data_IF_067450139481
#
_entry.id   IF_067450139481
#
_cell.length_a   1.000
_cell.length_b   1.000
_cell.length_c   1.000
_cell.angle_alpha   90.00
_cell.angle_beta   90.00
_cell.angle_gamma   90.00
#
_symmetry.space_group_name_H-M   'P 1'
#
loop_
_entity.id
_entity.type
_entity.pdbx_description
1 polymer ?
#
# COMPACT_ATOMS: atom_id res chain seq x y z
N UNK A 1 11.19 2.05 -1.41
CA UNK A 1 10.94 1.55 -2.64
C UNK A 1 9.58 0.63 -2.59
N UNK A 2 10.39 -0.51 -2.45
CA UNK A 2 9.63 -2.03 -2.26
C UNK A 2 8.23 -1.80 -1.58
N UNK A 3 8.18 -1.20 -0.27
CA UNK A 3 7.19 -1.20 0.27
C UNK A 3 6.12 0.04 -0.11
N UNK A 4 6.74 0.81 -0.75
CA UNK A 4 5.73 2.30 -1.35
C UNK A 4 5.51 1.91 -2.79
N UNK A 5 6.16 0.85 -3.40
CA UNK A 5 5.52 0.99 -4.79
C UNK A 5 4.94 -0.18 -5.29
N UNK A 6 5.37 -1.01 -4.25
CA UNK A 6 4.85 -2.91 -4.27
C UNK A 6 3.52 -2.90 -3.51
N UNK A 7 3.76 -2.48 -2.26
CA UNK A 7 2.88 -2.46 -0.89
C UNK A 7 4.07 -4.06 -0.51
N UNK A 8 4.88 -4.70 -0.62
CA UNK A 8 5.43 -5.11 0.24
C UNK A 8 5.56 -5.64 1.93
N UNK A 9 5.52 -6.05 2.26
CA UNK A 9 5.56 -6.41 3.93
C UNK A 9 6.53 -5.96 4.43
N UNK A 10 7.26 -5.42 5.20
CA UNK A 10 8.62 -5.27 6.20
C UNK A 10 9.07 -6.33 6.55
N UNK A 11 8.10 -7.39 6.99
CA UNK A 11 8.50 -8.75 7.05
C UNK A 11 9.04 -9.74 5.96
N UNK A 12 8.24 -9.92 4.31
CA UNK A 12 8.86 -10.09 3.55
C UNK A 12 10.04 -9.53 2.78
N UNK A 13 10.07 -8.43 3.16
CA UNK A 13 11.68 -7.66 2.98
C UNK A 13 12.48 -7.81 3.39
N UNK A 14 12.34 -7.93 4.95
CA UNK A 14 13.49 -8.21 5.79
C UNK A 14 14.27 -9.34 5.11
N UNK A 15 13.22 -10.85 5.04
CA UNK A 15 13.53 -12.35 4.85
C UNK A 15 13.79 -12.23 2.98
N UNK A 16 13.68 -11.03 2.24
CA UNK A 16 14.18 -11.78 0.63
C UNK A 16 14.93 -12.04 0.31
N UNK A 17 14.58 -13.36 -0.72
CA UNK A 17 16.29 -13.93 -1.14
C UNK A 17 16.40 -13.28 -2.75
N UNK A 18 17.15 -13.57 -3.11
CA UNK A 18 18.17 -13.62 -4.64
C UNK A 18 16.88 -14.23 -5.80
N UNK A 19 16.00 -15.51 -5.08
CA UNK A 19 15.15 -16.33 -5.99
C UNK A 19 13.97 -15.48 -6.26
N UNK A 20 13.79 -14.58 -5.52
CA UNK A 20 12.17 -14.02 -5.34
C UNK A 20 12.11 -12.74 -6.25
N UNK A 21 13.78 -12.08 -7.30
CA UNK A 21 13.88 -11.35 -8.01
C UNK A 21 13.93 -11.75 -9.43
N UNK A 22 13.39 -11.50 -10.34
CA UNK A 22 13.28 -11.55 -11.46
C UNK A 22 13.63 -10.38 -12.39
N UNK A 23 14.90 -10.34 -12.50
CA UNK A 23 15.45 -8.95 -13.38
C UNK A 23 15.32 -8.81 -15.40
N UNK A 24 14.91 -9.84 -15.37
CA UNK A 24 15.02 -10.54 -16.77
C UNK A 24 13.83 -10.20 -17.14
N UNK A 25 12.48 -11.02 -16.09
CA UNK A 25 10.69 -11.10 -16.51
C UNK A 25 10.65 -9.82 -16.00
N UNK A 26 11.34 -9.07 -15.27
CA UNK A 26 10.58 -7.78 -14.52
C UNK A 26 9.61 -8.09 -13.62
N UNK A 27 9.96 -8.99 -12.42
CA UNK A 27 8.91 -9.71 -11.75
C UNK A 27 9.99 -9.64 -10.59
N UNK A 28 8.71 -9.03 -9.43
CA UNK A 28 9.39 -9.57 -8.01
C UNK A 28 8.24 -11.00 -7.40
N UNK A 29 8.20 -12.20 -7.68
CA UNK A 29 7.37 -13.32 -7.46
C UNK A 29 8.48 -13.95 -6.02
N UNK A 30 6.83 -13.55 -4.69
CA UNK A 30 7.05 -14.67 -2.67
C UNK A 30 5.82 -14.82 -2.59
N UNK A 31 6.27 -15.68 -1.54
CA UNK A 31 5.06 -15.97 -0.81
C UNK A 31 4.82 -15.28 0.70
N UNK A 32 3.92 -14.29 0.72
CA UNK A 32 4.13 -13.98 1.72
C UNK A 32 4.04 -14.30 3.49
N UNK A 33 5.07 -14.42 3.96
CA UNK A 33 5.09 -15.38 5.69
C UNK A 33 3.96 -14.72 6.44
N UNK A 34 2.90 -13.51 6.29
CA UNK A 34 1.93 -13.28 7.16
C UNK A 34 1.00 -14.61 6.61
N UNK A 35 0.68 -14.93 5.09
CA UNK A 35 -0.75 -15.22 4.60
C UNK A 35 -0.60 -16.88 4.04
N UNK A 36 0.90 -16.79 3.64
CA UNK A 36 1.33 -18.02 2.86
C UNK A 36 0.71 -17.71 1.26
N UNK A 37 0.27 -16.27 1.22
CA UNK A 37 0.11 -16.49 -0.18
C UNK A 37 1.03 -16.20 -1.37
N UNK A 38 1.16 -16.75 -2.70
CA UNK A 38 2.03 -16.25 -3.56
C UNK A 38 1.37 -15.31 -4.20
N UNK A 39 2.50 -13.80 -4.54
CA UNK A 39 2.18 -13.14 -4.98
C UNK A 39 3.27 -12.76 -6.32
N UNK A 40 2.73 -12.26 -7.28
CA UNK A 40 3.79 -11.81 -8.11
C UNK A 40 3.39 -10.53 -8.48
N UNK A 41 3.95 -9.86 -8.49
CA UNK A 41 4.57 -8.57 -8.86
C UNK A 41 5.47 -7.74 -9.84
N UNK A 42 4.71 -6.86 -10.50
CA UNK A 42 5.88 -6.18 -11.92
C UNK A 42 7.02 -5.19 -11.11
N UNK A 43 7.86 -5.60 -11.11
CA UNK A 43 9.16 -4.86 -10.51
C UNK A 43 9.33 -3.55 -11.95
N UNK A 44 8.63 -2.52 -11.87
CA UNK A 44 8.71 -1.30 -11.84
C UNK A 44 10.29 -0.61 -11.90
N UNK A 45 9.90 0.32 -13.11
CA UNK A 45 12.11 0.86 -13.17
C UNK A 45 12.55 1.49 -12.26
N UNK A 46 11.59 2.48 -11.62
CA UNK A 46 12.67 2.98 -10.54
C UNK A 46 12.83 1.87 -8.89
N UNK A 47 12.43 0.86 -8.89
CA UNK A 47 12.16 -0.18 -7.79
C UNK A 47 13.63 -1.02 -8.76
N UNK A 48 13.34 -1.26 -9.71
CA UNK A 48 14.54 -2.23 -10.70
C UNK A 48 16.12 -1.52 -10.45
N UNK A 49 15.90 -0.46 -10.61
CA UNK A 49 16.97 0.57 -10.35
C UNK A 49 17.91 0.94 -9.36
N UNK A 50 16.93 1.05 -8.36
CA UNK A 50 17.29 0.80 -6.66
C UNK A 50 17.71 -0.23 -6.22
N UNK A 51 17.33 -1.56 -6.81
CA UNK A 51 17.97 -2.40 -6.45
C UNK A 51 19.46 -2.66 -6.84
N UNK A 52 19.22 -2.59 -8.42
CA UNK A 52 20.68 -2.36 -9.02
C UNK A 52 22.05 -1.48 -8.46
N UNK A 53 21.36 -0.57 -8.07
CA UNK A 53 22.41 0.32 -7.43
C UNK A 53 22.72 -0.17 -5.93
N UNK A 54 21.56 -1.23 -4.86
CA UNK A 54 22.15 -1.67 -3.91
C UNK A 54 23.19 -2.56 -3.86
N UNK A 55 22.24 -3.26 -4.85
CA UNK A 55 23.73 -4.82 -4.92
C UNK A 55 24.80 -4.51 -5.59
N UNK A 56 25.15 -3.38 -6.39
CA UNK A 56 26.10 -3.12 -6.84
C UNK A 56 27.16 -2.02 -6.02
N UNK A 57 26.46 -0.98 -5.32
CA UNK A 57 27.34 -0.04 -4.40
C UNK A 57 27.40 -0.42 -3.11
N UNK A 58 26.26 -0.73 -2.41
CA UNK A 58 26.10 -0.44 -0.66
C UNK A 58 25.79 -2.04 -0.42
N UNK A 59 25.43 -2.88 -0.63
CA UNK A 59 24.99 -4.34 -0.39
C UNK A 59 26.89 -5.10 0.02
N UNK A 60 27.05 -5.37 0.78
CA UNK A 60 28.36 -6.25 1.71
C UNK A 60 28.61 -7.22 0.67
N UNK A 61 30.13 -7.19 0.11
CA UNK A 61 30.07 -8.74 -0.66
C UNK A 61 30.18 -9.97 0.48
N UNK A 62 29.10 -10.67 0.88
CA UNK A 62 29.35 -11.55 1.58
C UNK A 62 28.00 -12.11 1.19
N UNK A 63 28.47 -13.86 1.35
CA UNK A 63 27.80 -15.01 0.71
C UNK A 63 26.68 -15.01 1.35
N UNK A 64 24.89 -14.68 0.94
CA UNK A 64 24.05 -14.71 1.79
C UNK A 64 23.04 -14.87 0.62
N UNK A 65 22.14 -15.61 1.01
CA UNK A 65 21.18 -16.08 0.12
C UNK A 65 20.18 -14.76 0.19
N UNK A 66 20.45 -13.97 1.14
CA UNK A 66 19.67 -12.59 0.87
C UNK A 66 19.93 -11.56 0.75
N UNK A 67 18.48 -10.90 0.31
CA UNK A 67 18.99 -9.47 -0.49
C UNK A 67 19.61 -8.07 0.35
N UNK A 68 18.91 -8.20 1.37
CA UNK A 68 19.03 -7.11 2.46
C UNK A 68 19.81 -7.60 3.76
N UNK A 69 21.35 -7.33 3.26
CA UNK A 69 22.03 -7.44 4.59
C UNK A 69 22.60 -6.25 5.65
N UNK A 70 23.05 -6.72 7.04
CA UNK A 70 23.40 -5.60 7.69
C UNK A 70 24.45 -5.00 7.13
N UNK A 71 24.99 -3.83 7.45
CA UNK A 71 26.37 -3.35 6.81
C UNK A 71 27.24 -3.79 7.41
N UNK A 72 26.89 -4.43 9.09
CA UNK A 72 27.93 -4.27 10.21
C UNK A 72 27.64 -6.08 10.46
N UNK A 73 28.81 -7.01 10.67
CA UNK A 73 29.18 -8.20 11.45
C UNK A 73 27.76 -8.36 12.04
N UNK A 74 27.19 -9.83 12.11
CA UNK A 74 27.37 -10.76 11.50
C UNK A 74 26.72 -10.76 10.15
N UNK A 75 26.94 -9.49 8.90
CA UNK A 75 26.26 -9.38 8.11
C UNK A 75 24.64 -10.39 8.02
N UNK A 76 24.06 -10.70 8.76
CA UNK A 76 22.82 -10.95 9.07
C UNK A 76 21.85 -10.34 8.11
N UNK A 77 20.55 -10.94 7.79
CA UNK A 77 19.62 -10.10 6.96
C UNK A 77 19.09 -8.93 7.77
N UNK A 78 18.60 -7.95 7.31
CA UNK A 78 18.54 -6.80 7.94
C UNK A 78 17.28 -7.05 8.88
N UNK A 79 16.56 -6.42 9.80
CA UNK A 79 15.43 -6.88 10.41
C UNK A 79 14.86 -5.69 9.95
N UNK A 80 13.38 -6.20 10.49
CA UNK A 80 11.71 -5.38 10.21
C UNK A 80 11.92 -4.01 11.54
N UNK A 81 12.61 -4.10 12.42
CA UNK A 81 12.72 -2.50 13.14
C UNK A 81 13.94 -2.35 12.79
N UNK A 82 14.87 -2.42 12.08
CA UNK A 82 15.79 -1.82 11.04
C UNK A 82 15.05 -0.54 10.19
N UNK A 83 14.27 -1.66 9.20
CA UNK A 83 13.31 -0.90 8.32
C UNK A 83 12.42 0.08 8.53
N UNK A 84 12.28 -0.35 9.63
CA UNK A 84 11.19 0.34 10.79
C UNK A 84 11.85 1.82 10.64
N UNK A 85 13.48 1.79 11.46
CA UNK A 85 13.78 2.71 11.48
C UNK A 85 14.37 3.78 10.22
N UNK A 86 14.74 2.94 9.38
CA UNK A 86 15.00 3.55 7.73
C UNK A 86 14.00 4.29 7.28
N UNK A 87 12.69 3.82 7.23
CA UNK A 87 11.43 4.84 6.91
C UNK A 87 11.34 5.74 7.82
N UNK A 88 11.04 5.79 9.24
CA UNK A 88 11.20 7.09 9.89
C UNK A 88 11.68 7.61 9.74
N UNK A 89 13.67 7.75 9.90
CA UNK A 89 14.58 8.17 9.28
C UNK A 89 14.00 9.28 8.17
N UNK A 90 13.88 8.58 7.17
CA UNK A 90 13.39 9.20 5.54
C UNK A 90 12.18 9.96 5.57
N UNK A 91 11.53 9.45 5.97
CA UNK A 91 9.89 10.81 6.84
C UNK A 91 10.65 11.75 6.95
N UNK A 92 11.35 11.61 8.36
CA UNK A 92 12.33 12.98 9.23
C UNK A 92 12.43 13.78 7.76
N UNK A 93 13.85 13.07 7.19
CA UNK A 93 14.61 14.05 6.53
C UNK A 93 13.61 14.43 4.86
N UNK A 94 12.48 14.02 4.79
CA UNK A 94 12.05 14.76 4.02
C UNK A 94 10.80 16.15 4.31
N UNK A 95 11.46 16.02 5.99
CA UNK A 95 10.69 17.49 6.63
C UNK A 95 8.87 16.98 6.46
N UNK A 96 8.47 15.61 6.25
CA UNK A 96 7.05 14.74 6.18
C UNK A 96 6.84 15.34 7.84
N UNK A 97 5.86 16.07 7.96
CA UNK A 97 5.00 16.30 9.96
C UNK A 97 3.78 14.73 9.76
N UNK A 98 3.82 14.00 10.46
CA UNK A 98 2.93 12.51 10.52
C UNK A 98 2.29 13.00 11.08
N UNK A 99 1.88 13.86 12.02
CA UNK A 99 0.50 14.56 12.44
C UNK A 99 -0.21 13.43 13.16
N UNK A 100 0.83 12.76 14.35
CA UNK A 100 0.07 11.26 14.51
C UNK A 100 -0.36 10.84 14.35
N UNK A 101 -0.04 10.41 12.86
CA UNK A 101 -0.47 9.37 12.03
C UNK A 101 1.06 8.17 12.06
N UNK A 102 0.30 6.71 11.89
CA UNK A 102 1.29 5.76 12.19
C UNK A 102 2.88 5.82 10.79
N UNK A 103 3.79 6.13 11.29
CA UNK A 103 5.18 6.33 10.53
C UNK A 103 5.99 4.81 10.45
N UNK A 104 5.67 4.01 9.25
CA UNK A 104 6.36 3.16 9.41
C UNK A 104 6.02 2.21 7.68
N UNK A 105 6.64 1.28 7.42
CA UNK A 105 6.31 0.38 6.37
C UNK A 105 5.00 0.13 6.42
N UNK A 106 4.32 -0.34 7.00
CA UNK A 106 2.88 -0.67 7.34
C UNK A 106 1.95 0.43 6.54
N UNK A 107 2.45 2.14 7.32
CA UNK A 107 1.25 3.26 6.28
C UNK A 107 1.70 3.34 4.64
N UNK A 108 2.81 3.11 4.57
CA UNK A 108 2.92 3.08 2.77
C UNK A 108 2.04 2.09 2.36
N UNK A 109 2.30 0.99 2.61
CA UNK A 109 1.11 -0.27 1.82
C UNK A 109 0.02 0.46 2.07
N UNK A 110 -0.83 0.79 3.46
CA UNK A 110 -2.24 1.18 3.44
C UNK A 110 -2.36 2.23 2.47
N UNK A 111 -1.25 3.46 2.59
CA UNK A 111 -1.69 4.32 1.28
C UNK A 111 -1.34 4.20 -0.56
N UNK A 112 -0.76 3.09 -0.71
CA UNK A 112 -1.40 2.03 -2.13
C UNK A 112 -2.19 1.52 -1.69
N UNK A 113 -2.82 0.64 -0.94
CA UNK A 113 -4.00 0.38 -1.37
C UNK A 113 -5.06 1.47 -1.57
N UNK A 114 -5.31 2.44 -0.59
CA UNK A 114 -6.08 3.88 -0.79
C UNK A 114 -5.81 4.55 -1.97
N UNK A 115 -4.76 4.53 -2.62
CA UNK A 115 -4.83 5.24 -4.03
C UNK A 115 -5.43 4.30 -4.99
N UNK A 116 -5.39 2.90 -4.56
CA UNK A 116 -5.28 1.68 -5.60
C UNK A 116 -7.12 1.97 -5.79
N UNK A 117 -7.42 1.82 -4.52
CA UNK A 117 -8.88 2.35 -4.17
C UNK A 117 -9.73 3.73 -4.45
N UNK A 118 -8.90 4.80 -4.73
CA UNK A 118 -9.46 6.00 -5.03
C UNK A 118 -9.69 5.88 -6.34
N UNK A 119 -8.51 5.35 -6.94
CA UNK A 119 -8.32 5.32 -8.54
C UNK A 119 -9.61 4.47 -9.03
N UNK A 120 -10.46 3.81 -8.36
CA UNK A 120 -11.38 2.81 -9.05
C UNK A 120 -10.93 1.49 -9.33
N UNK A 121 -9.75 0.75 -8.94
CA UNK A 121 -8.76 -0.43 -9.57
C UNK A 121 -9.99 -1.00 -8.43
N UNK A 122 -10.81 -2.51 -9.31
CA UNK A 122 -11.48 -3.65 -8.80
C UNK A 122 -10.79 -3.86 -7.34
N UNK A 123 -11.77 -4.28 -6.17
CA UNK A 123 -11.18 -4.39 -4.66
C UNK A 123 -10.49 -5.70 -4.78
N UNK A 124 -11.07 -6.84 -5.53
CA UNK A 124 -10.30 -7.95 -6.48
C UNK A 124 -8.54 -7.65 -6.54
N UNK A 125 -8.27 -6.77 -7.36
CA UNK A 125 -7.48 -6.65 -8.02
C UNK A 125 -6.49 -6.20 -6.62
N UNK A 126 -6.50 -5.57 -5.75
CA UNK A 126 -6.08 -4.82 -4.70
C UNK A 126 -6.08 -5.70 -3.90
N UNK A 127 -6.94 -6.52 -3.28
CA UNK A 127 -6.81 -7.80 -2.50
C UNK A 127 -5.37 -8.60 -3.01
N UNK A 128 -5.10 -9.26 -4.21
CA UNK A 128 -4.66 -10.26 -4.65
C UNK A 128 -3.21 -9.25 -4.69
N UNK A 129 -3.14 -8.11 -5.49
CA UNK A 129 -2.19 -7.49 -5.45
C UNK A 129 -1.42 -7.53 -3.77
N UNK A 130 -2.02 -7.03 -2.97
CA UNK A 130 -1.34 -7.36 -1.66
C UNK A 130 -1.82 -8.45 -0.36
N UNK A 131 -2.02 -9.35 -1.46
CA UNK A 131 -2.19 -10.55 -0.60
C UNK A 131 -3.14 -10.24 0.84
N UNK A 132 -4.27 -10.22 0.67
CA UNK A 132 -4.98 -9.86 1.71
C UNK A 132 -6.08 -11.40 1.88
N UNK A 133 -6.38 -12.05 2.60
CA UNK A 133 -6.85 -13.07 3.28
C UNK A 133 -8.58 -12.82 3.24
N UNK A 134 -8.81 -11.53 4.35
CA UNK A 134 -9.62 -10.88 4.32
C UNK A 134 -10.75 -10.35 3.52
N UNK A 135 -11.68 -10.55 3.13
CA UNK A 135 -12.54 -9.78 2.36
C UNK A 135 -12.82 -8.46 2.96
N UNK A 136 -13.20 -8.15 4.24
CA UNK A 136 -12.94 -6.87 4.98
C UNK A 136 -11.93 -5.80 4.98
N UNK A 137 -10.94 -6.39 5.08
CA UNK A 137 -9.52 -5.82 5.20
C UNK A 137 -9.52 -4.25 4.47
N UNK A 138 -10.21 -4.54 3.05
CA UNK A 138 -10.44 -3.40 2.30
C UNK A 138 -11.16 -2.50 2.82
N UNK A 139 -12.13 -2.64 3.52
CA UNK A 139 -12.95 -1.80 3.62
C UNK A 139 -12.53 -0.78 4.88
N UNK A 140 -11.07 -1.13 5.33
CA UNK A 140 -10.82 0.20 6.42
C UNK A 140 -9.55 1.03 5.08
N UNK A 141 -9.64 0.73 4.02
CA UNK A 141 -8.52 1.46 3.18
C UNK A 141 -10.06 2.39 2.48
N UNK A 142 -11.46 2.02 2.61
CA UNK A 142 -12.02 2.98 1.59
C UNK A 142 -12.61 3.88 2.46
N UNK A 143 -11.66 5.35 2.36
CA UNK A 143 -12.41 6.08 2.75
C UNK A 143 -13.35 6.73 2.23
N UNK A 144 -14.39 6.94 2.10
CA UNK A 144 -15.66 7.34 1.36
C UNK A 144 -15.25 8.40 1.23
N UNK A 145 -14.88 8.67 -0.22
CA UNK A 145 -15.01 9.98 -0.73
C UNK A 145 -16.12 10.86 -1.28
N UNK A 146 -16.86 11.20 -0.12
CA UNK A 146 -17.88 12.64 -0.54
C UNK A 146 -18.49 13.06 -1.62
N UNK A 147 -17.60 13.42 -2.25
CA UNK A 147 -17.41 14.39 -3.21
C UNK A 147 -17.85 13.05 -4.63
N UNK A 148 -16.96 11.73 -4.63
CA UNK A 148 -17.47 11.01 -6.03
C UNK A 148 -18.98 10.36 -5.11
N UNK A 149 -19.14 10.16 -4.21
CA UNK A 149 -20.83 9.86 -3.90
C UNK A 149 -21.65 10.70 -4.30
N UNK A 150 -21.07 12.22 -3.93
CA UNK A 150 -22.41 13.28 -4.96
C UNK A 150 -22.39 13.01 -6.50
N UNK A 151 -21.52 12.31 -7.32
CA UNK A 151 -22.11 12.33 -8.44
C UNK A 151 -22.16 10.95 -8.92
N UNK A 152 -22.78 10.20 -7.39
CA UNK A 152 -24.06 8.96 -7.74
C UNK A 152 -24.93 9.27 -7.63
N UNK A 153 -25.76 10.29 -6.67
CA UNK A 153 -26.69 10.47 -5.68
C UNK A 153 -27.66 11.26 -7.00
N UNK A 154 -28.51 10.16 -7.05
CA UNK A 154 -29.90 10.82 -7.77
C UNK A 154 -30.31 12.40 -7.84
N UNK A 155 -30.53 12.48 -8.97
CA UNK A 155 -31.18 14.06 -8.65
C UNK A 155 -32.85 14.02 -7.75
N UNK A 156 -32.51 15.26 -6.77
CA UNK A 156 -33.32 15.10 -5.81
C UNK A 156 -34.62 16.05 -7.03
N UNK A 157 -35.48 15.24 -7.15
CA UNK A 157 -37.04 15.59 -7.84
C UNK A 157 -37.32 16.94 -7.28
N UNK A 158 -37.43 17.65 -7.71
CA UNK A 158 -38.36 18.82 -7.14
C UNK A 158 -39.58 18.17 -6.40
N UNK A 159 -40.26 18.75 -5.25
CA UNK A 159 -41.25 18.70 -4.67
C UNK A 159 -42.57 19.24 -5.42
N UNK A 160 -43.52 17.69 -5.77
CA UNK A 160 -44.55 18.45 -6.61
C UNK A 160 -46.28 18.27 -5.86
N UNK A 161 -46.86 19.06 -6.11
CA UNK A 161 -48.45 19.03 -5.31
C UNK A 161 -48.27 18.96 -4.03
N UNK A 162 -49.21 18.14 -2.89
CA UNK A 162 -49.57 18.36 -2.07
C UNK A 162 -48.11 18.29 -1.07
N UNK A 163 -47.03 17.98 -1.46
CA UNK A 163 -45.74 17.18 -0.65
C UNK A 163 -45.36 18.60 -1.30
N UNK A 164 -45.07 19.52 -2.13
CA UNK A 164 -44.69 20.96 -2.38
C UNK A 164 -45.78 21.83 -1.34
N UNK A 165 -46.65 21.63 -1.23
CA UNK A 165 -47.31 22.25 -0.13
C UNK A 165 -47.60 22.28 1.00
N UNK A 166 -47.07 20.73 1.40
CA UNK A 166 -46.51 20.52 3.01
C UNK A 166 -45.23 21.17 3.17
N UNK A 167 -44.17 21.19 2.64
CA UNK A 167 -42.87 21.65 2.55
C UNK A 167 -42.86 22.89 2.89
N UNK A 168 -43.54 23.95 2.05
CA UNK A 168 -44.48 25.72 2.20
C UNK A 168 -44.45 25.64 3.51
N UNK A 169 -45.05 24.66 4.11
CA UNK A 169 -45.89 25.28 5.43
C UNK A 169 -47.44 25.44 5.19
N UNK A 170 -48.16 24.98 3.75
CA UNK A 170 -49.18 25.39 3.16
C UNK A 170 -50.37 24.05 3.02
N UNK A 171 -49.93 23.35 3.83
CA UNK A 171 -50.78 21.74 4.25
C UNK A 171 -50.53 21.05 4.99
N UNK A 172 -51.18 20.08 6.14
CA UNK A 172 -50.53 19.29 6.88
C UNK A 172 -50.59 17.75 6.04
N UNK A 173 -49.64 16.89 6.06
CA UNK A 173 -49.59 15.55 5.89
C UNK A 173 -50.72 14.84 6.71
N UNK A 174 -51.71 14.73 6.11
CA UNK A 174 -52.84 14.00 7.02
C UNK A 174 -52.63 12.75 6.95
#
# INVERSE_FOLDING_TARGET
LLATRLGIRSGDISSMTFKELDFEGNLVRLTQHKTSIPIELPMVPDVKDALKRYLQEERSDYDSPYVFLRIVPPYSHISVQAITKIVRTAIAAAGIDPDGRKQGPHAFRSSLASSMVNDNIPYEVVRKTLGHTDQNAIRSYARLDLEQLRGYALPVMEAAGTFAAFLEGRCSLL
#
